data_IF_238372313184
#
_entry.id   IF_238372313184
#
_cell.length_a   1.000
_cell.length_b   1.000
_cell.length_c   1.000
_cell.angle_alpha   90.00
_cell.angle_beta   90.00
_cell.angle_gamma   90.00
#
_symmetry.space_group_name_H-M   'P 1'
#
loop_
_entity.id
_entity.type
_entity.pdbx_description
1 polymer ?
#
# COMPACT_ATOMS: atom_id res chain seq x y z
N UNK A 1 -26.92 -23.11 -36.22
CA UNK A 1 -26.28 -21.73 -36.82
C UNK A 1 -26.37 -20.39 -35.70
N UNK A 2 -27.08 -20.49 -35.01
CA UNK A 2 -27.13 -19.16 -33.75
C UNK A 2 -26.23 -19.41 -32.56
N UNK A 3 -25.74 -20.87 -32.52
CA UNK A 3 -24.45 -20.94 -31.74
C UNK A 3 -23.10 -20.41 -32.15
N UNK A 4 -22.77 -20.07 -33.23
CA UNK A 4 -21.32 -19.29 -33.42
C UNK A 4 -22.01 -17.73 -32.34
N UNK A 5 -22.53 -17.10 -32.40
CA UNK A 5 -22.88 -15.58 -31.33
C UNK A 5 -21.56 -15.89 -30.44
N UNK A 6 -21.97 -16.81 -29.83
CA UNK A 6 -21.35 -17.40 -28.29
C UNK A 6 -20.03 -16.83 -28.02
N UNK A 7 -19.66 -17.55 -29.12
CA UNK A 7 -17.88 -17.56 -29.14
C UNK A 7 -17.57 -16.17 -29.36
N UNK A 8 -18.39 -15.78 -30.70
CA UNK A 8 -17.87 -14.35 -31.00
C UNK A 8 -17.83 -13.38 -30.35
N UNK A 9 -19.27 -13.20 -29.54
CA UNK A 9 -18.72 -12.50 -28.27
C UNK A 9 -17.86 -12.26 -27.18
N UNK A 10 -17.48 -13.64 -26.88
CA UNK A 10 -16.50 -13.52 -25.18
C UNK A 10 -15.17 -13.13 -25.80
N UNK A 11 -14.47 -13.43 -27.04
CA UNK A 11 -13.46 -13.13 -27.29
C UNK A 11 -12.52 -11.84 -27.36
N UNK A 12 -13.78 -10.76 -27.64
CA UNK A 12 -13.27 -9.50 -27.95
C UNK A 12 -13.18 -9.02 -26.65
N UNK A 13 -13.97 -9.53 -25.47
CA UNK A 13 -13.73 -8.85 -24.39
C UNK A 13 -13.00 -8.97 -23.65
N UNK A 14 -12.06 -10.43 -24.03
CA UNK A 14 -11.01 -10.42 -23.16
C UNK A 14 -9.69 -9.53 -24.16
N UNK A 15 -9.90 -9.42 -24.88
CA UNK A 15 -8.78 -8.33 -25.63
C UNK A 15 -8.90 -6.70 -25.32
N UNK A 16 -9.96 -6.89 -24.75
CA UNK A 16 -10.24 -5.27 -24.21
C UNK A 16 -10.08 -5.32 -22.59
N UNK A 17 -8.89 -6.04 -21.80
CA UNK A 17 -8.77 -6.04 -20.43
C UNK A 17 -7.53 -5.15 -20.58
N UNK A 18 -6.63 -4.69 -19.56
CA UNK A 18 -5.78 -3.33 -19.11
C UNK A 18 -5.05 -4.41 -19.27
N UNK A 19 -4.83 -5.91 -18.72
CA UNK A 19 -3.78 -6.45 -18.02
C UNK A 19 -3.02 -7.19 -20.13
N UNK A 20 -4.35 -7.13 -20.91
CA UNK A 20 -3.85 -7.45 -22.27
C UNK A 20 -3.09 -6.51 -23.03
N UNK A 21 -2.91 -5.15 -22.61
CA UNK A 21 -2.53 -4.31 -23.34
C UNK A 21 -0.87 -4.33 -23.02
N UNK A 22 -0.21 -3.98 -23.27
CA UNK A 22 1.67 -3.81 -23.87
C UNK A 22 2.00 -3.27 -22.60
N UNK A 23 2.82 -3.64 -21.52
CA UNK A 23 3.56 -3.23 -19.91
C UNK A 23 4.46 -2.10 -20.87
N UNK A 24 4.09 -0.92 -20.37
CA UNK A 24 5.07 -0.36 -20.75
C UNK A 24 6.01 0.68 -19.27
N UNK A 25 5.29 0.39 -18.53
CA UNK A 25 6.60 0.62 -17.16
C UNK A 25 5.79 0.12 -15.99
N UNK A 26 6.79 0.09 -15.21
CA UNK A 26 6.85 -0.75 -13.52
C UNK A 26 7.38 -0.34 -12.49
N UNK A 27 6.62 0.08 -11.70
CA UNK A 27 7.70 0.77 -10.25
C UNK A 27 7.34 -0.22 -9.05
N UNK A 28 8.62 -0.38 -8.57
CA UNK A 28 8.49 -0.91 -7.07
C UNK A 28 8.46 -0.47 -5.88
N UNK A 29 7.54 -0.82 -4.81
CA UNK A 29 7.67 -0.43 -3.87
C UNK A 29 8.01 -1.43 -2.57
N UNK A 30 8.77 -0.99 -1.76
CA UNK A 30 9.73 -1.41 -0.65
C UNK A 30 8.56 -2.00 0.48
N UNK A 31 8.39 -2.54 1.37
CA UNK A 31 8.01 -2.94 2.49
C UNK A 31 8.36 -1.61 3.91
N UNK A 32 7.81 -0.94 4.17
CA UNK A 32 7.92 0.02 5.53
C UNK A 32 9.27 -0.43 6.25
N UNK A 33 8.32 -1.51 6.95
CA UNK A 33 8.97 -2.17 8.00
C UNK A 33 9.05 -3.90 8.05
N UNK A 34 10.34 -4.29 8.67
CA UNK A 34 9.89 -5.70 8.95
C UNK A 34 8.62 -6.34 9.10
N UNK A 35 7.87 -7.52 8.90
CA UNK A 35 6.43 -7.70 9.01
C UNK A 35 6.34 -8.89 8.77
N UNK A 36 4.74 -9.50 8.23
CA UNK A 36 4.01 -10.18 7.71
C UNK A 36 2.94 -9.52 6.48
N UNK A 37 3.71 -9.95 5.49
CA UNK A 37 2.95 -9.46 4.51
C UNK A 37 1.76 -10.13 3.91
N UNK A 38 0.96 -9.17 3.18
CA UNK A 38 -0.12 -10.41 2.50
C UNK A 38 -1.00 -9.38 1.60
N UNK A 39 -2.05 -9.65 0.79
CA UNK A 39 -2.70 -8.81 -0.03
C UNK A 39 -3.53 -8.42 0.48
N UNK A 40 -3.80 -6.65 0.31
CA UNK A 40 -4.52 -6.19 1.04
C UNK A 40 -6.26 -6.45 1.46
N UNK A 41 -6.72 -7.71 0.32
CA UNK A 41 -7.94 -8.21 1.03
C UNK A 41 -7.83 -9.47 2.53
N UNK A 42 -6.38 -9.15 2.75
CA UNK A 42 -6.60 -10.14 3.95
C UNK A 42 -6.56 -8.42 5.09
N UNK A 43 -6.62 -8.00 5.07
CA UNK A 43 -6.62 -6.48 6.17
C UNK A 43 -8.15 -6.50 6.67
N UNK A 44 -8.17 -6.70 8.08
CA UNK A 44 -9.44 -6.96 9.00
C UNK A 44 -10.65 -5.81 8.73
N UNK A 45 -10.55 -5.03 7.73
CA UNK A 45 -11.22 -3.93 7.60
C UNK A 45 -12.13 -3.72 5.52
N UNK A 46 -13.21 -3.47 6.32
CA UNK A 46 -13.61 -3.80 4.70
C UNK A 46 -13.39 -2.66 3.71
N UNK A 47 -13.12 -1.76 4.12
CA UNK A 47 -13.04 -0.61 3.02
C UNK A 47 -11.74 -0.51 2.54
N UNK A 48 -11.03 -1.28 3.84
CA UNK A 48 -9.20 -1.81 2.99
C UNK A 48 -9.29 -2.75 1.92
N UNK A 49 -9.56 -4.06 2.69
CA UNK A 49 -10.03 -5.07 1.80
C UNK A 49 -11.01 -4.77 0.41
N UNK A 50 -11.87 -3.81 0.80
CA UNK A 50 -12.64 -3.82 -0.59
C UNK A 50 -11.65 -3.09 -1.60
N UNK A 51 -10.74 -2.40 -1.26
CA UNK A 51 -9.78 -1.09 -2.04
C UNK A 51 -10.71 0.23 -2.36
N UNK A 52 -11.67 0.62 -1.86
CA UNK A 52 -12.05 1.64 -1.45
C UNK A 52 -10.95 2.57 -1.50
N UNK A 53 -10.30 2.02 -0.40
CA UNK A 53 -9.01 3.93 -0.36
C UNK A 53 -7.89 3.55 -1.56
N UNK A 54 -7.86 2.78 -2.21
CA UNK A 54 -6.40 2.40 -2.93
C UNK A 54 -6.27 0.97 -2.60
N UNK A 55 -5.13 0.28 -3.23
CA UNK A 55 -4.84 -0.52 -3.77
C UNK A 55 -2.78 -0.82 -3.37
N UNK A 56 -2.63 -2.05 -3.03
CA UNK A 56 -1.56 -2.63 -2.49
C UNK A 56 -1.33 -3.49 -1.83
N UNK A 57 -0.82 -3.56 -0.36
CA UNK A 57 -0.44 -4.52 0.11
C UNK A 57 -1.06 -4.59 2.13
N UNK A 58 -1.13 -5.57 2.59
CA UNK A 58 -1.14 -5.34 3.80
C UNK A 58 -0.13 -6.29 4.85
N UNK A 59 0.54 -5.20 5.60
CA UNK A 59 1.52 -5.69 6.34
C UNK A 59 1.73 -5.19 7.49
N UNK A 60 1.47 -6.53 8.74
CA UNK A 60 1.74 -6.53 10.18
C UNK A 60 2.96 -6.01 10.72
N UNK A 61 3.61 -5.38 11.04
CA UNK A 61 4.87 -4.85 11.28
C UNK A 61 4.83 -5.56 12.43
N UNK A 62 6.50 -6.23 12.94
CA UNK A 62 6.97 -6.60 13.83
C UNK A 62 8.50 -5.91 14.49
N UNK A 63 8.38 -4.67 13.76
CA UNK A 63 9.88 -3.87 13.87
C UNK A 63 9.04 -2.44 14.04
N UNK A 64 9.53 -1.54 15.37
CA UNK A 64 8.84 -0.24 15.44
C UNK A 64 9.20 0.61 14.63
N UNK A 65 10.05 0.51 13.76
CA UNK A 65 10.14 1.72 12.69
C UNK A 65 9.46 1.86 11.80
N UNK A 66 8.80 2.44 11.07
CA UNK A 66 7.92 2.67 9.30
C UNK A 66 9.43 3.61 8.91
N UNK A 67 9.60 2.79 7.71
CA UNK A 67 10.85 3.60 6.76
C UNK A 67 10.07 4.22 5.76
N UNK A 68 11.00 5.00 4.54
CA UNK A 68 10.37 4.79 3.71
C UNK A 68 10.49 3.77 2.67
N UNK A 69 9.26 3.90 2.01
CA UNK A 69 9.22 2.72 0.95
C UNK A 69 9.41 3.19 -0.36
N UNK A 70 10.04 4.03 -0.57
CA UNK A 70 10.52 4.62 -1.87
C UNK A 70 11.37 6.27 -1.67
N UNK A 71 12.28 6.60 -2.60
CA UNK A 71 12.47 8.11 -2.34
C UNK A 71 10.88 8.86 -2.80
N UNK A 72 11.06 10.07 -2.19
CA UNK A 72 9.55 10.74 -2.65
C UNK A 72 9.97 11.93 -0.93
N UNK A 73 8.34 12.02 -0.96
CA UNK A 73 8.01 13.34 -0.08
C UNK A 73 7.07 13.13 0.89
N UNK A 74 7.08 13.37 2.08
CA UNK A 74 5.73 13.51 3.09
C UNK A 74 4.85 14.45 2.60
N UNK A 75 3.75 13.94 1.82
CA UNK A 75 2.93 14.57 1.54
C UNK A 75 1.37 15.26 2.58
N UNK A 76 1.64 14.25 3.70
CA UNK A 76 0.46 14.69 4.93
C UNK A 76 0.61 14.22 5.75
N UNK A 77 0.65 14.67 7.05
CA UNK A 77 0.72 13.65 8.62
C UNK A 77 -0.58 13.62 8.88
N UNK A 78 -1.30 12.53 9.13
CA UNK A 78 -2.64 12.92 10.32
C UNK A 78 -2.63 13.43 11.19
N UNK A 79 -3.32 14.24 11.65
CA UNK A 79 -3.24 14.68 12.84
C UNK A 79 -3.30 13.80 13.98
N UNK A 80 -3.65 12.64 13.59
CA UNK A 80 -3.55 11.18 15.07
C UNK A 80 -2.24 10.29 14.41
N UNK A 81 -1.25 10.71 14.03
CA UNK A 81 -0.29 10.19 13.40
C UNK A 81 -0.18 8.57 12.85
N UNK A 82 -1.27 8.05 13.06
CA UNK A 82 -1.41 6.49 12.66
C UNK A 82 -1.22 6.62 11.45
N UNK A 83 -0.87 7.25 10.44
CA UNK A 83 -1.05 7.70 8.98
C UNK A 83 -0.44 8.98 8.46
N UNK A 84 0.38 8.51 7.09
CA UNK A 84 1.43 8.97 6.62
C UNK A 84 0.80 9.23 4.96
N UNK A 85 0.71 10.32 4.07
CA UNK A 85 0.67 10.58 2.95
C UNK A 85 2.21 10.51 2.12
N UNK A 86 2.05 9.76 1.13
CA UNK A 86 3.70 9.60 0.67
C UNK A 86 3.65 10.09 -0.55
N UNK A 87 4.49 10.96 -1.78
CA UNK A 87 4.60 10.68 -3.11
C UNK A 87 5.81 10.29 -3.64
N UNK A 88 6.05 9.23 -3.98
CA UNK A 88 7.15 8.50 -4.99
C UNK A 88 7.88 9.80 -5.44
N UNK A 89 8.94 9.11 -5.74
CA UNK A 89 10.23 10.40 -6.96
C UNK A 89 9.04 10.51 -8.18
N UNK A 90 8.55 8.96 -8.84
CA UNK A 90 7.55 8.76 -9.40
C UNK A 90 6.48 9.44 -10.26
N UNK A 91 6.18 9.90 -8.49
CA UNK A 91 4.61 10.66 -8.50
C UNK A 91 3.58 9.99 -8.11
N UNK A 92 3.91 8.80 -7.16
CA UNK A 92 2.73 7.70 -6.84
C UNK A 92 2.28 8.55 -5.67
N UNK A 93 1.04 9.09 -5.36
CA UNK A 93 0.04 8.91 -4.02
C UNK A 93 0.42 7.67 -3.20
N UNK A 94 0.43 7.75 -2.16
CA UNK A 94 0.35 6.58 -1.26
C UNK A 94 -0.42 6.68 0.06
N UNK A 95 -0.48 5.99 0.75
CA UNK A 95 -0.67 6.28 2.48
C UNK A 95 -0.23 5.15 3.30
N UNK A 96 0.40 5.25 4.17
CA UNK A 96 0.93 4.43 4.76
C UNK A 96 0.48 4.22 6.14
N UNK A 97 -0.87 3.57 6.49
CA UNK A 97 -1.88 3.36 7.13
C UNK A 97 -1.55 2.65 8.66
N UNK A 98 -1.03 2.76 9.71
CA UNK A 98 -0.45 1.72 10.79
C UNK A 98 -1.73 1.25 11.36
N UNK A 99 -1.68 0.24 11.68
CA UNK A 99 -3.22 -0.48 11.95
C UNK A 99 -4.87 -0.70 11.57
N UNK A 100 -5.63 -0.81 12.08
CA UNK A 100 -6.64 -0.88 12.14
C UNK A 100 -7.69 -0.16 13.14
N UNK A 101 -8.50 0.83 12.70
CA UNK A 101 -8.97 1.92 13.56
C UNK A 101 -8.28 2.37 14.45
N UNK A 102 -6.68 2.96 14.35
CA UNK A 102 -5.89 3.39 14.94
C UNK A 102 -5.97 4.92 15.46
N UNK A 103 -6.90 5.61 14.56
CA UNK A 103 -7.43 7.11 14.31
C UNK A 103 -7.69 6.90 15.86
N UNK A 104 -8.47 6.13 16.41
CA UNK A 104 -8.69 6.54 17.84
C UNK A 104 -8.25 6.62 18.70
N UNK A 105 -6.76 6.01 18.57
CA UNK A 105 -5.70 5.95 19.69
C UNK A 105 -5.79 7.77 19.80
N UNK A 106 -5.91 8.72 19.17
CA UNK A 106 -5.56 10.32 19.30
C UNK A 106 -4.14 10.25 19.34
N UNK A 107 -3.18 9.88 18.71
CA UNK A 107 -2.22 9.93 18.32
C UNK A 107 -1.07 9.35 19.24
N UNK A 108 -1.38 8.26 20.44
CA UNK A 108 -0.75 7.55 21.56
C UNK A 108 -0.48 6.09 20.37
N UNK A 109 0.99 6.08 21.06
CA UNK A 109 1.54 4.72 20.61
C UNK A 109 2.77 5.01 18.67
N UNK A 110 2.31 6.56 18.88
CA UNK A 110 2.96 6.78 17.22
C UNK A 110 3.60 8.03 17.70
N UNK A 111 5.43 8.23 17.22
CA UNK A 111 5.92 9.08 17.14
C UNK A 111 6.71 9.48 15.94
N UNK A 112 5.83 10.39 15.53
CA UNK A 112 6.65 11.20 13.69
C UNK A 112 7.62 11.72 13.86
N UNK A 113 8.28 11.51 13.37
CA UNK A 113 9.74 12.03 13.13
C UNK A 113 10.54 12.35 11.87
N UNK A 114 9.26 13.10 11.22
CA UNK A 114 9.42 13.38 9.54
C UNK A 114 8.32 14.65 9.79
N UNK A 115 8.74 15.37 8.91
CA UNK A 115 7.75 16.94 8.94
C UNK A 115 6.86 16.80 7.68
N UNK A 116 5.67 17.77 7.19
CA UNK A 116 5.20 17.71 5.89
C UNK A 116 6.08 17.93 4.78
N UNK A 117 6.31 18.24 4.15
CA UNK A 117 7.17 18.40 3.10
C UNK A 117 8.22 17.87 2.74
N UNK A 118 9.10 17.27 4.11
CA UNK A 118 10.25 16.59 4.10
C UNK A 118 10.44 15.68 2.99
N UNK A 119 12.11 15.75 2.01
CA UNK A 119 11.93 15.14 1.01
C UNK A 119 12.68 14.04 2.01
N UNK A 120 12.72 12.51 1.35
CA UNK A 120 13.21 11.63 2.07
C UNK A 120 13.83 10.37 0.80
N UNK A 121 14.69 9.17 1.28
CA UNK A 121 14.97 8.41 0.71
C UNK A 121 14.96 7.22 1.24
N UNK A 122 14.40 5.84 -0.15
CA UNK A 122 14.01 4.88 0.77
C UNK A 122 15.10 4.31 1.53
N UNK A 123 14.13 3.73 3.38
CA UNK A 123 14.62 3.64 4.09
C UNK A 123 15.26 4.49 5.54
N UNK A 124 14.50 6.07 4.86
CA UNK A 124 14.76 6.60 6.15
C UNK A 124 13.72 6.18 7.10
N UNK A 125 13.79 6.63 8.55
CA UNK A 125 12.56 6.09 9.59
C UNK A 125 11.88 8.07 9.39
N UNK A 126 10.39 7.19 9.32
CA UNK A 126 9.70 7.76 9.27
C UNK A 126 9.04 8.27 11.28
N UNK A 127 8.69 7.44 11.79
CA UNK A 127 7.74 6.85 12.44
C UNK A 127 8.29 5.59 13.34
N UNK A 128 7.96 5.74 14.58
CA UNK A 128 7.80 4.81 15.93
C UNK A 128 6.87 4.59 15.95
N UNK A 129 6.66 3.19 16.09
CA UNK A 129 5.40 2.24 16.74
C UNK A 129 5.22 2.31 18.13
N UNK A 130 4.74 2.43 18.81
CA UNK A 130 4.78 1.54 20.38
C UNK A 130 4.00 0.14 20.04
N UNK A 131 4.41 -0.96 19.64
CA UNK A 131 3.55 -2.02 18.93
C UNK A 131 2.90 -2.59 20.43
N UNK A 132 3.29 -2.44 21.32
CA UNK A 132 2.91 -3.45 22.45
C UNK A 132 1.49 -2.77 22.93
N UNK A 133 1.59 -1.28 22.67
CA UNK A 133 0.56 -0.11 22.92
C UNK A 133 -0.41 -0.73 22.26
N UNK A 134 -0.09 -0.18 20.83
CA UNK A 134 -1.03 -0.31 19.94
C UNK A 134 -1.78 -1.57 19.34
N UNK A 135 -1.30 -2.62 19.47
CA UNK A 135 -1.53 -4.18 19.77
C UNK A 135 -2.76 -4.13 20.90
N UNK A 136 -2.31 -4.02 21.86
CA UNK A 136 -3.90 -4.07 23.09
C UNK A 136 -4.43 -3.07 23.10
N UNK A 137 -4.49 -1.92 22.37
CA UNK A 137 -5.70 -1.21 22.07
C UNK A 137 -6.21 -1.09 20.82
N UNK A 138 -5.90 -1.68 19.55
CA UNK A 138 -6.50 -1.64 18.55
C UNK A 138 -6.85 -2.67 17.96
N UNK A 139 -7.56 -2.80 16.68
CA UNK A 139 -8.55 -4.57 16.88
C UNK A 139 -7.48 -5.25 16.00
N UNK A 140 -5.94 -4.30 15.28
CA UNK A 140 -5.37 -5.20 14.47
C UNK A 140 -3.80 -4.50 14.46
N UNK A 141 -3.07 -4.75 14.29
CA UNK A 141 -2.00 -4.41 13.49
C UNK A 141 -1.71 -4.07 12.34
N UNK A 142 -2.42 -4.93 11.78
CA UNK A 142 -2.11 -5.66 9.94
C UNK A 142 -2.12 -3.98 9.33
N UNK A 143 -1.40 -3.49 8.99
CA UNK A 143 -1.10 -2.24 8.33
C UNK A 143 -1.41 -2.21 6.54
N UNK A 144 -2.57 -0.87 6.45
CA UNK A 144 -2.48 -0.96 4.61
C UNK A 144 -1.52 0.11 4.00
N UNK A 145 -0.46 -0.83 3.11
CA UNK A 145 0.37 0.02 2.43
C UNK A 145 -0.06 0.34 0.83
N UNK A 146 -0.58 1.66 0.31
CA UNK A 146 -1.46 2.11 -0.50
C UNK A 146 -1.45 3.03 -1.53
N UNK A 147 -1.33 2.55 -2.60
CA UNK A 147 -1.18 3.87 -3.70
C UNK A 147 -3.13 4.18 -4.03
N UNK A 148 -3.21 5.44 -3.89
CA UNK A 148 -4.25 6.16 -3.23
C UNK A 148 -4.88 6.83 -4.94
N UNK A 149 -3.65 6.82 -5.42
CA UNK A 149 -4.42 7.33 -6.85
C UNK A 149 -4.05 6.95 -8.30
N UNK A 150 -4.54 5.39 -8.19
CA UNK A 150 -3.94 4.46 -9.34
C UNK A 150 -4.89 4.46 -10.39
N UNK A 151 -4.28 4.94 -11.64
CA UNK A 151 -5.11 5.32 -13.05
C UNK A 151 -5.79 3.98 -13.60
N UNK A 152 -6.74 4.18 -14.23
CA UNK A 152 -6.99 2.58 -15.02
C UNK A 152 -6.42 1.39 -15.60
N UNK A 153 -5.06 2.18 -16.34
CA UNK A 153 -3.97 1.36 -16.83
C UNK A 153 -2.56 1.17 -16.04
N UNK A 154 -3.25 1.03 -14.50
CA UNK A 154 -2.38 1.10 -13.49
C UNK A 154 -2.69 -0.36 -12.27
N UNK A 155 -1.76 -1.38 -12.17
CA UNK A 155 -2.20 -2.17 -11.90
C UNK A 155 -0.96 -2.55 -10.89
N UNK A 156 -1.74 -3.34 -9.52
CA UNK A 156 -0.65 -3.46 -8.31
C UNK A 156 -0.29 -4.94 -8.41
N UNK A 157 0.72 -5.58 -8.12
CA UNK A 157 1.19 -6.98 -8.25
C UNK A 157 1.81 -6.92 -7.08
N UNK A 158 1.68 -7.90 -6.10
CA UNK A 158 2.09 -8.44 -5.11
C UNK A 158 3.33 -8.75 -5.44
N UNK A 159 4.93 -8.75 -4.57
CA UNK A 159 5.72 -9.57 -5.15
C UNK A 159 6.06 -9.97 -3.48
N UNK A 160 5.37 -9.80 -2.54
CA UNK A 160 6.01 -10.94 -1.29
C UNK A 160 4.95 -10.80 -0.69
N UNK A 161 4.49 -12.12 0.42
CA UNK A 161 3.45 -12.70 1.24
C UNK A 161 4.33 -13.76 2.05
N UNK A 162 4.20 -13.35 2.90
CA UNK A 162 4.78 -13.96 4.92
C UNK A 162 5.87 -13.29 4.73
N UNK A 163 7.05 -13.48 5.74
CA UNK A 163 8.13 -12.95 6.13
C UNK A 163 8.92 -11.40 5.39
N UNK A 164 8.35 -10.56 5.58
CA UNK A 164 9.52 -9.60 4.63
C UNK A 164 10.24 -8.43 6.12
N UNK A 165 11.32 -7.96 5.36
CA UNK A 165 12.40 -7.24 5.62
C UNK A 165 11.87 -5.87 5.01
N UNK A 166 12.43 -4.79 5.78
CA UNK A 166 11.99 -3.14 5.56
C UNK A 166 13.03 -3.42 4.22
N UNK A 167 12.40 -2.34 3.51
CA UNK A 167 13.36 -2.26 2.33
C UNK A 167 13.16 -3.20 0.95
N UNK A 168 12.62 -4.57 1.22
CA UNK A 168 12.15 -5.94 0.31
C UNK A 168 11.35 -5.26 -0.64
N UNK A 169 11.32 -5.59 -1.56
CA UNK A 169 10.26 -5.67 -2.47
C UNK A 169 8.84 -6.03 -2.18
N UNK A 170 7.84 -5.34 -2.15
CA UNK A 170 6.62 -5.64 -1.12
C UNK A 170 5.53 -5.82 -2.39
N UNK A 171 5.48 -4.72 -3.51
CA UNK A 171 4.55 -4.85 -4.88
C UNK A 171 5.05 -3.65 -5.43
N UNK A 172 4.43 -4.16 -6.73
CA UNK A 172 4.91 -3.18 -7.81
C UNK A 172 3.79 -3.19 -8.54
N UNK A 173 3.43 -1.59 -8.87
CA UNK A 173 2.41 -1.20 -9.99
C UNK A 173 2.56 -1.41 -11.48
N UNK A 174 2.36 -2.29 -12.00
CA UNK A 174 2.89 -2.22 -13.45
C UNK A 174 1.43 -1.28 -14.42
N UNK A 175 2.60 -0.14 -14.95
CA UNK A 175 1.66 0.83 -15.78
C UNK A 175 1.50 -0.19 -17.12
N UNK A 176 0.37 -0.16 -17.90
CA UNK A 176 -0.07 -0.57 -19.63
C UNK A 176 -0.15 0.44 -20.34
N UNK A 177 0.00 0.49 -21.54
CA UNK A 177 -0.66 1.47 -22.32
C UNK A 177 -1.77 1.48 -22.89
#
# INVERSE_FOLDING_TARGET
>A
EVTFDVSDVEEPQQENTVENRKKKASYVIASPFDGIAGDITTAPDEGFAGKMMGDGAAVEPTDPVVKAPADGEISFIFPTHHAIGFVTADGMEMLLHIGIDTVKLNGEGFEILVEEGAKVKKGDALMKIDLDYVKSHAPSLVSPILCTDLKENEKVRLLKTGAVKAGEDLFAVDIYE
#
